data_IF_710349955829
#
_entry.id   IF_710349955829
#
_cell.length_a   1.000
_cell.length_b   1.000
_cell.length_c   1.000
_cell.angle_alpha   90.00
_cell.angle_beta   90.00
_cell.angle_gamma   90.00
#
_symmetry.space_group_name_H-M   'P 1'
#
loop_
_entity.id
_entity.type
_entity.pdbx_description
1 polymer ?
#
# COMPACT_ATOMS: atom_id res chain seq x y z
N UNK A 1 47.08 22.92 -8.99
CA UNK A 1 46.81 21.62 -9.03
C UNK A 1 44.96 21.53 -9.34
N UNK A 2 44.18 21.46 -10.26
CA UNK A 2 43.28 20.20 -10.56
C UNK A 2 42.27 20.10 -9.55
N UNK A 3 41.02 20.24 -9.51
CA UNK A 3 39.77 20.97 -10.78
C UNK A 3 38.59 21.60 -10.27
N UNK A 4 37.82 22.10 -11.34
CA UNK A 4 36.54 23.23 -11.36
C UNK A 4 35.59 21.57 -11.11
N UNK A 5 35.06 22.58 -10.07
CA UNK A 5 33.25 22.66 -10.65
C UNK A 5 32.72 21.44 -11.06
N UNK A 6 32.05 21.19 -10.22
CA UNK A 6 30.37 20.03 -10.53
C UNK A 6 29.16 20.88 -9.49
N UNK A 7 29.00 21.74 -10.76
CA UNK A 7 27.34 22.38 -10.58
C UNK A 7 26.11 21.36 -10.82
N UNK A 8 25.79 20.10 -10.20
CA UNK A 8 24.32 19.68 -10.08
C UNK A 8 23.48 19.88 -8.83
N UNK A 9 22.65 20.50 -8.65
CA UNK A 9 21.20 20.90 -9.32
C UNK A 9 20.32 19.95 -9.61
N UNK A 10 20.95 19.37 -8.29
CA UNK A 10 19.55 18.64 -7.73
C UNK A 10 18.05 19.25 -6.74
N UNK A 11 17.47 19.80 -7.62
CA UNK A 11 16.39 19.82 -7.85
C UNK A 11 15.88 19.10 -6.02
N UNK A 12 15.14 20.78 -5.90
CA UNK A 12 14.44 20.80 -4.68
C UNK A 12 13.31 19.76 -4.73
N UNK A 13 13.00 18.62 -4.26
CA UNK A 13 12.37 18.29 -4.08
C UNK A 13 10.94 18.65 -2.75
N UNK A 14 10.80 19.71 -2.84
CA UNK A 14 9.77 21.14 -2.06
C UNK A 14 8.73 20.80 -2.96
N UNK A 15 7.57 19.94 -2.85
CA UNK A 15 5.94 20.17 -3.37
C UNK A 15 5.83 19.12 -3.61
N UNK A 16 5.25 18.09 -2.65
CA UNK A 16 4.54 16.67 -2.59
C UNK A 16 3.68 16.26 -1.60
N UNK A 17 4.47 16.51 0.21
CA UNK A 17 3.96 16.54 1.24
C UNK A 17 2.20 17.66 1.60
N UNK A 18 1.62 17.56 0.30
CA UNK A 18 0.27 18.92 0.43
C UNK A 18 -1.17 18.06 0.13
N UNK A 19 -1.16 16.80 0.42
CA UNK A 19 -2.33 15.73 0.23
C UNK A 19 -2.03 14.80 1.39
N UNK A 20 -3.02 14.78 2.50
CA UNK A 20 -3.35 13.28 3.11
C UNK A 20 -4.15 12.79 2.25
N UNK A 21 -3.70 12.28 1.07
CA UNK A 21 -4.44 11.93 -0.30
C UNK A 21 -5.02 10.14 0.18
N UNK A 22 -6.70 10.48 -0.57
CA UNK A 22 -7.58 9.36 0.19
C UNK A 22 -7.13 8.06 -0.60
N UNK A 23 -6.42 8.13 -2.07
CA UNK A 23 -5.83 6.87 -2.43
C UNK A 23 -5.26 6.50 -1.72
N UNK A 24 -4.14 7.11 -0.71
CA UNK A 24 -2.78 6.28 -0.69
C UNK A 24 -3.51 5.85 0.88
N UNK A 25 -4.04 6.49 1.10
CA UNK A 25 -5.15 5.74 2.70
C UNK A 25 -5.51 4.21 2.15
N UNK A 26 -6.16 4.38 1.10
CA UNK A 26 -6.98 3.19 0.22
C UNK A 26 -5.94 2.23 0.14
N UNK A 27 -5.08 2.51 -0.66
CA UNK A 27 -3.54 2.04 -0.86
C UNK A 27 -3.13 0.77 0.06
N UNK A 28 -2.58 1.79 1.59
CA UNK A 28 -1.84 1.55 2.92
C UNK A 28 -2.82 0.35 3.21
N UNK A 29 -4.56 0.59 3.59
CA UNK A 29 -5.32 0.04 4.20
C UNK A 29 -5.68 -1.28 3.47
N UNK A 30 -5.71 -1.62 2.09
CA UNK A 30 -5.58 -2.96 1.46
C UNK A 30 -4.21 -3.46 1.39
N UNK A 31 -3.33 -3.02 1.46
CA UNK A 31 -2.03 -3.44 1.61
C UNK A 31 -1.70 -4.01 2.55
N UNK A 32 -2.29 -3.47 4.00
CA UNK A 32 -2.21 -4.02 5.18
C UNK A 32 -2.91 -5.12 5.88
N UNK A 33 -4.01 -5.15 4.89
CA UNK A 33 -4.96 -6.68 4.70
C UNK A 33 -4.47 -7.77 4.34
N UNK A 34 -3.72 -7.50 3.68
CA UNK A 34 -3.57 -8.38 2.41
C UNK A 34 -2.04 -9.09 3.32
N UNK A 35 -1.16 -8.08 4.06
CA UNK A 35 0.34 -8.78 4.92
C UNK A 35 -0.09 -9.13 5.82
N UNK A 36 -1.89 -9.26 6.34
CA UNK A 36 -2.03 -10.29 7.72
C UNK A 36 -2.90 -11.31 7.12
N UNK A 37 -3.67 -11.06 5.78
CA UNK A 37 -4.20 -12.40 4.84
C UNK A 37 -2.33 -13.17 4.86
N UNK A 38 -1.32 -12.79 4.50
CA UNK A 38 -0.33 -13.78 4.02
C UNK A 38 0.42 -14.24 5.54
N UNK A 39 0.55 -13.16 6.99
CA UNK A 39 0.91 -13.73 8.18
C UNK A 39 -0.49 -14.84 8.09
N UNK A 40 -1.57 -14.86 8.32
CA UNK A 40 -2.85 -15.68 8.98
C UNK A 40 -2.42 -17.23 8.29
N UNK A 41 -1.80 -16.97 7.16
CA UNK A 41 -1.85 -18.49 6.49
C UNK A 41 -0.55 -18.79 6.73
N UNK A 42 0.73 -18.32 6.90
CA UNK A 42 1.91 -18.87 7.95
C UNK A 42 1.21 -19.34 9.08
N UNK A 43 0.58 -18.76 9.73
CA UNK A 43 0.14 -18.61 11.63
C UNK A 43 -1.07 -20.00 11.42
N UNK A 44 -1.59 -20.36 10.40
CA UNK A 44 -1.90 -21.88 10.31
C UNK A 44 -1.42 -23.11 10.32
N UNK A 45 -0.14 -22.40 9.71
CA UNK A 45 1.02 -23.92 9.48
C UNK A 45 1.27 -23.99 10.28
N UNK A 46 2.10 -22.76 11.00
CA UNK A 46 2.55 -23.00 12.25
C UNK A 46 1.95 -22.79 13.55
N UNK A 47 0.27 -23.04 13.53
CA UNK A 47 -0.61 -22.99 14.62
C UNK A 47 -0.77 -21.49 15.48
N UNK A 48 0.10 -20.56 15.03
CA UNK A 48 -0.18 -19.42 15.86
C UNK A 48 -1.15 -18.47 14.78
N UNK A 49 -2.15 -19.06 13.74
CA UNK A 49 -3.30 -18.57 13.69
C UNK A 49 -4.71 -19.48 13.41
N UNK A 50 -5.90 -19.09 13.63
CA UNK A 50 -7.11 -20.07 13.95
C UNK A 50 -7.90 -19.75 12.33
N UNK A 51 -8.56 -20.47 12.18
CA UNK A 51 -9.39 -20.62 10.97
C UNK A 51 -10.72 -19.50 11.43
N UNK A 52 -11.07 -18.90 12.28
CA UNK A 52 -11.79 -17.95 12.35
C UNK A 52 -11.39 -16.10 12.30
N UNK A 53 -9.55 -16.34 12.37
CA UNK A 53 -8.97 -15.08 12.45
C UNK A 53 -8.45 -15.18 10.82
N UNK A 54 -8.69 -16.27 9.79
CA UNK A 54 -8.81 -16.02 8.76
C UNK A 54 -10.33 -15.57 8.51
N UNK A 55 -11.18 -16.03 8.84
CA UNK A 55 -12.80 -15.17 8.77
C UNK A 55 -12.80 -14.62 8.52
N UNK A 56 -12.38 -13.42 9.74
CA UNK A 56 -12.04 -12.08 10.22
C UNK A 56 -11.47 -11.28 9.15
N UNK A 57 -10.46 -11.93 8.43
CA UNK A 57 -9.52 -11.21 7.55
C UNK A 57 -10.42 -10.88 5.99
N UNK A 58 -11.01 -12.27 5.83
CA UNK A 58 -11.98 -12.51 4.73
C UNK A 58 -13.28 -11.41 5.01
N UNK A 59 -14.14 -11.15 5.98
CA UNK A 59 -15.14 -10.06 6.19
C UNK A 59 -14.37 -8.72 5.96
N UNK A 60 -13.53 -8.51 6.54
CA UNK A 60 -12.68 -7.50 6.17
C UNK A 60 -12.39 -7.16 4.94
N UNK A 61 -12.07 -8.30 4.07
CA UNK A 61 -11.48 -8.35 2.76
C UNK A 61 -13.06 -7.78 1.39
N UNK A 62 -14.23 -8.35 2.22
CA UNK A 62 -15.31 -8.11 1.66
C UNK A 62 -15.81 -7.05 1.45
N UNK A 63 -15.61 -6.03 3.23
CA UNK A 63 -15.78 -4.97 3.51
C UNK A 63 -15.11 -4.01 2.66
N UNK A 64 -13.42 -3.92 2.28
CA UNK A 64 -12.65 -3.45 1.93
C UNK A 64 -13.20 -3.02 0.19
N UNK A 65 -13.46 -4.61 -0.49
CA UNK A 65 -13.87 -5.09 -1.34
C UNK A 65 -14.99 -4.05 -2.26
N UNK A 66 -16.30 -3.83 -1.33
CA UNK A 66 -17.15 -3.03 -1.41
C UNK A 66 -17.12 -1.61 -1.58
N UNK A 67 -16.16 -0.97 -0.41
CA UNK A 67 -15.63 0.21 -0.11
C UNK A 67 -14.87 0.96 -1.22
N UNK A 68 -13.83 -0.24 -1.95
CA UNK A 68 -13.00 0.36 -3.08
C UNK A 68 -14.20 0.14 -4.40
N UNK A 69 -14.73 -0.75 -4.65
CA UNK A 69 -15.87 -0.49 -5.36
C UNK A 69 -16.41 0.58 -6.54
N UNK A 70 -15.96 0.98 -7.57
CA UNK A 70 -16.06 2.11 -8.67
C UNK A 70 -15.91 3.42 -7.81
N UNK A 71 -14.60 3.60 -6.87
CA UNK A 71 -14.29 4.56 -6.36
C UNK A 71 -13.14 5.42 -6.90
N UNK A 72 -12.37 4.49 -7.80
CA UNK A 72 -11.71 4.96 -8.95
C UNK A 72 -12.05 4.89 -10.28
N UNK A 73 -12.88 5.59 -11.03
CA UNK A 73 -13.33 5.39 -12.23
C UNK A 73 -12.16 6.26 -13.09
N UNK A 74 -11.69 7.10 -12.72
CA UNK A 74 -10.47 7.79 -13.34
C UNK A 74 -8.77 6.83 -13.68
N UNK A 75 -8.41 6.38 -14.48
CA UNK A 75 -7.32 5.75 -14.99
C UNK A 75 -6.09 6.24 -14.07
N UNK A 76 -5.84 7.78 -14.23
CA UNK A 76 -4.61 7.92 -13.12
C UNK A 76 -4.91 7.84 -12.05
N UNK A 77 -6.31 7.79 -10.95
CA UNK A 77 -6.13 7.44 -9.81
C UNK A 77 -5.83 6.00 -9.78
N UNK A 78 -6.32 5.00 -10.53
CA UNK A 78 -6.19 3.93 -10.40
C UNK A 78 -4.56 3.88 -10.56
N UNK A 79 -4.21 4.08 -11.45
CA UNK A 79 -2.53 4.13 -11.83
C UNK A 79 -1.87 4.35 -10.77
N UNK A 80 -2.09 5.43 -9.69
CA UNK A 80 -1.59 5.64 -8.67
C UNK A 80 -1.84 4.90 -7.14
N UNK A 81 -3.13 4.86 -7.35
CA UNK A 81 -3.41 3.36 -6.01
C UNK A 81 -2.99 2.16 -6.67
N UNK A 82 -2.79 1.49 -7.47
CA UNK A 82 -1.72 0.14 -7.94
C UNK A 82 -0.75 0.58 -7.78
N UNK A 83 0.27 1.48 -7.96
CA UNK A 83 1.72 1.78 -7.45
C UNK A 83 1.36 1.98 -6.22
N UNK A 84 0.54 2.99 -5.64
CA UNK A 84 0.91 2.76 -3.71
C UNK A 84 1.05 1.13 -3.02
N UNK A 85 -0.42 1.04 -3.77
CA UNK A 85 -0.67 -0.77 -3.23
C UNK A 85 0.91 -1.60 -3.34
N UNK A 86 1.29 -1.45 -4.27
CA UNK A 86 2.74 -2.47 -4.66
C UNK A 86 3.43 -2.16 -3.97
N UNK A 87 3.73 -0.66 -3.51
CA UNK A 87 5.03 -0.05 -2.68
C UNK A 87 4.36 -0.52 -1.38
N UNK A 88 3.51 -0.46 -0.67
CA UNK A 88 3.15 -0.77 0.38
C UNK A 88 3.10 -2.20 0.58
N UNK A 89 2.55 -2.94 -0.08
CA UNK A 89 2.51 -4.35 -0.07
C UNK A 89 4.15 -4.57 -0.19
N UNK A 90 5.07 -4.23 -0.80
CA UNK A 90 6.92 -4.65 -0.60
C UNK A 90 7.02 -4.38 0.94
N UNK A 91 6.73 -3.68 2.01
CA UNK A 91 6.62 -3.17 3.53
C UNK A 91 6.03 -4.70 3.98
N UNK A 92 5.33 -5.87 3.47
CA UNK A 92 4.87 -6.42 4.47
C UNK A 92 5.99 -7.61 4.64
N UNK A 93 6.63 -6.99 5.99
CA UNK A 93 7.76 -7.88 6.45
C UNK A 93 6.53 -9.16 7.58
#
# INVERSE_FOLDING_TARGET
MKKTVLWVGAIALSTLFSACDSVERDAQHVADLTCKAQKAAVGLVTGEASADDVRKLRDEAKKIKADMEGKYSDPEDRKKFAKLLLEKMADCE
#
